data_IF_461522681951
#
_entry.id   IF_461522681951
#
_cell.length_a   1.000
_cell.length_b   1.000
_cell.length_c   1.000
_cell.angle_alpha   90.00
_cell.angle_beta   90.00
_cell.angle_gamma   90.00
#
_symmetry.space_group_name_H-M   'P 1'
#
loop_
_entity.id
_entity.type
_entity.pdbx_description
1 polymer ?
#
# COMPACT_ATOMS: atom_id res chain seq x y z
N UNK A 1 0.85 19.86 10.40
CA UNK A 1 0.77 18.97 11.68
C UNK A 1 2.11 18.61 11.58
N UNK A 2 2.37 19.29 13.25
CA UNK A 2 3.48 19.30 14.08
C UNK A 2 3.43 17.51 14.69
N UNK A 3 2.53 16.51 14.90
CA UNK A 3 2.77 15.49 14.70
C UNK A 3 2.97 14.41 13.60
N UNK A 4 2.96 13.28 13.89
CA UNK A 4 3.37 12.21 12.98
C UNK A 4 2.07 12.08 12.35
N UNK A 5 1.89 11.48 10.85
CA UNK A 5 0.66 11.73 10.43
C UNK A 5 0.10 10.53 11.16
N UNK A 6 -1.47 10.41 10.75
CA UNK A 6 -2.23 9.43 11.15
C UNK A 6 -2.01 9.00 12.91
N UNK A 7 -1.63 9.50 13.58
CA UNK A 7 -1.07 9.25 14.92
C UNK A 7 -2.33 9.99 15.80
N UNK A 8 -2.80 10.92 15.12
CA UNK A 8 -4.33 11.48 15.80
C UNK A 8 -5.27 10.80 15.47
N UNK A 9 -5.16 10.30 14.36
CA UNK A 9 -6.78 9.71 13.74
C UNK A 9 -6.73 8.38 14.03
N UNK A 10 -5.88 7.47 14.96
CA UNK A 10 -5.67 5.97 15.54
C UNK A 10 -6.52 6.21 16.71
N UNK A 11 -6.91 7.53 17.34
CA UNK A 11 -7.74 7.69 18.38
C UNK A 11 -9.06 8.06 18.38
N UNK A 12 -9.32 8.33 16.11
CA UNK A 12 -10.72 8.21 16.50
C UNK A 12 -11.55 6.89 16.52
N UNK A 13 -13.09 7.24 17.57
CA UNK A 13 -13.79 6.23 18.14
C UNK A 13 -14.17 5.58 16.83
N UNK A 14 -14.20 5.83 15.43
CA UNK A 14 -14.59 5.34 13.88
C UNK A 14 -13.52 3.79 13.79
N UNK A 15 -12.16 4.09 14.70
CA UNK A 15 -11.33 3.44 14.41
C UNK A 15 -11.36 2.06 15.11
N UNK A 16 -11.77 1.47 15.94
CA UNK A 16 -12.32 0.56 16.76
C UNK A 16 -13.34 -0.34 15.59
N UNK A 17 -14.43 0.49 15.35
CA UNK A 17 -15.24 -0.04 14.49
C UNK A 17 -15.16 -0.79 12.95
N UNK A 18 -13.59 0.31 12.36
CA UNK A 18 -12.56 -0.30 11.37
C UNK A 18 -12.11 -1.75 11.65
N UNK A 19 -11.36 -1.53 12.65
CA UNK A 19 -10.69 -2.94 13.26
C UNK A 19 -11.14 -4.15 13.48
N UNK A 20 -12.57 -3.66 14.47
CA UNK A 20 -13.51 -4.84 14.48
C UNK A 20 -13.89 -5.47 13.05
N UNK A 21 -14.31 -4.22 12.07
CA UNK A 21 -14.95 -5.25 11.00
C UNK A 21 -13.74 -5.42 10.18
N UNK A 22 -12.85 -5.49 10.03
CA UNK A 22 -11.10 -5.72 9.43
C UNK A 22 -11.19 -7.44 10.29
N UNK A 23 -11.05 -7.51 11.20
CA UNK A 23 -11.33 -8.75 12.18
C UNK A 23 -12.39 -9.58 12.03
N UNK A 24 -13.43 -9.33 11.50
CA UNK A 24 -14.60 -10.09 11.20
C UNK A 24 -14.35 -10.97 9.07
N UNK A 25 -13.18 -10.21 9.06
CA UNK A 25 -12.65 -10.86 7.34
C UNK A 25 -13.63 -9.62 6.59
N UNK A 26 -13.58 -7.96 6.95
CA UNK A 26 -14.35 -7.10 5.83
C UNK A 26 -13.18 -7.00 5.21
N UNK A 27 -13.37 -6.23 3.82
CA UNK A 27 -12.04 -5.97 3.42
C UNK A 27 -12.03 -4.30 3.62
N UNK A 28 -10.90 -4.05 4.07
CA UNK A 28 -9.88 -2.63 4.52
C UNK A 28 -9.15 -2.13 3.34
N UNK A 29 -8.99 -0.92 2.88
CA UNK A 29 -7.87 -0.25 1.89
C UNK A 29 -7.43 1.12 2.29
N UNK A 30 -6.36 1.11 2.72
CA UNK A 30 -5.50 2.71 3.85
C UNK A 30 -4.80 2.84 2.00
N UNK A 31 -5.28 4.13 1.95
CA UNK A 31 -4.08 4.60 0.46
C UNK A 31 -4.11 5.63 1.18
N UNK A 32 -2.32 5.75 0.57
CA UNK A 32 -1.38 7.12 1.03
C UNK A 32 -1.04 7.10 2.79
N UNK A 33 -2.57 8.38 3.23
CA UNK A 33 -2.58 8.64 4.22
C UNK A 33 -3.37 7.58 5.41
N UNK A 34 -4.28 6.70 4.45
CA UNK A 34 -4.98 5.64 4.93
C UNK A 34 -3.90 4.70 5.91
N UNK A 35 -3.05 4.45 5.06
CA UNK A 35 -1.80 3.22 4.93
C UNK A 35 -1.51 3.56 6.38
N UNK A 36 -0.85 4.68 6.20
CA UNK A 36 -0.31 5.27 7.89
C UNK A 36 -1.23 5.11 9.20
N UNK A 37 -2.51 5.82 8.70
CA UNK A 37 -3.47 4.93 9.82
C UNK A 37 -3.35 3.69 9.89
N UNK A 38 -3.48 2.94 9.50
CA UNK A 38 -3.59 1.36 9.20
C UNK A 38 -2.53 0.91 10.36
N UNK A 39 -1.35 1.56 9.95
CA UNK A 39 -0.22 1.28 10.92
C UNK A 39 -0.52 1.88 12.01
N UNK A 40 -0.42 3.05 11.97
CA UNK A 40 -0.77 3.70 13.79
C UNK A 40 -1.84 2.67 14.78
N UNK A 41 -2.82 2.16 14.25
CA UNK A 41 -3.81 1.40 14.49
C UNK A 41 -3.83 0.09 14.83
N UNK A 42 -2.25 -0.47 14.50
CA UNK A 42 -1.90 -1.64 14.58
C UNK A 42 -2.53 -2.73 13.83
N UNK A 43 -3.25 -2.68 12.95
CA UNK A 43 -3.87 -2.87 11.99
C UNK A 43 -2.64 -4.10 10.44
N UNK A 44 -2.01 -3.47 10.29
CA UNK A 44 -0.73 -3.28 9.92
C UNK A 44 0.58 -2.96 10.63
N UNK A 45 1.65 -4.04 10.57
CA UNK A 45 2.55 -3.85 11.13
C UNK A 45 3.60 -2.69 10.36
N UNK A 46 4.92 -2.14 11.14
CA UNK A 46 5.14 -1.15 10.99
C UNK A 46 5.10 -0.18 11.47
N UNK A 47 5.81 1.51 10.47
CA UNK A 47 5.69 2.44 10.50
C UNK A 47 6.36 3.59 9.38
N UNK A 48 5.70 4.55 9.12
CA UNK A 48 5.89 5.47 8.34
C UNK A 48 7.18 6.72 8.60
N UNK A 49 8.14 6.83 8.07
CA UNK A 49 9.19 7.82 8.43
C UNK A 49 8.70 8.88 7.30
N UNK A 50 9.44 9.69 7.34
CA UNK A 50 9.63 10.92 6.25
C UNK A 50 10.28 10.56 5.21
N UNK A 51 9.79 10.84 4.11
CA UNK A 51 10.95 10.63 2.93
C UNK A 51 12.58 10.93 3.06
N UNK A 52 13.14 10.24 2.18
CA UNK A 52 14.68 10.04 2.63
C UNK A 52 15.20 11.86 1.83
N UNK A 53 14.77 12.53 1.28
CA UNK A 53 15.17 13.64 0.38
C UNK A 53 14.47 14.23 1.19
N UNK A 54 13.54 14.33 2.11
CA UNK A 54 13.04 15.74 3.05
C UNK A 54 11.74 16.59 2.37
N UNK A 55 11.65 15.98 1.00
CA UNK A 55 10.81 16.84 0.14
C UNK A 55 9.06 16.03 -0.42
N UNK A 56 8.28 17.16 -0.15
CA UNK A 56 6.69 16.17 -0.90
C UNK A 56 6.97 15.72 -1.87
N UNK A 57 6.88 14.55 -2.74
CA UNK A 57 6.90 13.97 -4.05
C UNK A 57 5.55 13.52 -4.59
N UNK A 58 5.33 14.54 -5.78
CA UNK A 58 4.27 14.28 -5.88
C UNK A 58 4.57 13.91 -8.04
N UNK A 59 4.42 12.61 -8.16
CA UNK A 59 4.68 12.13 -9.67
C UNK A 59 4.16 10.43 -9.98
N UNK A 60 3.90 9.94 -10.58
CA UNK A 60 4.44 8.93 -11.37
C UNK A 60 5.51 8.04 -11.23
N UNK A 61 4.66 6.52 -10.64
CA UNK A 61 6.05 5.39 -10.28
C UNK A 61 5.51 4.81 -10.95
N UNK A 62 6.31 3.09 -11.01
CA UNK A 62 6.20 2.23 -10.99
C UNK A 62 6.11 1.09 -10.01
N UNK A 63 5.00 0.45 -10.35
CA UNK A 63 4.92 -0.63 -8.66
C UNK A 63 4.85 -2.40 -9.62
N UNK A 64 5.50 -3.10 -8.86
CA UNK A 64 5.86 -4.40 -9.47
C UNK A 64 4.51 -4.97 -8.42
N UNK A 65 3.69 -6.13 -8.94
CA UNK A 65 2.47 -6.58 -8.12
C UNK A 65 3.37 -8.31 -7.89
N UNK A 66 3.18 -8.68 -6.46
CA UNK A 66 4.19 -9.47 -6.14
C UNK A 66 2.92 -10.52 -5.33
N UNK A 67 2.05 -10.09 -4.49
CA UNK A 67 0.93 -11.10 -4.49
C UNK A 67 -0.52 -10.74 -5.22
N UNK A 68 -1.19 -12.11 -5.91
CA UNK A 68 -1.53 -12.21 -6.59
C UNK A 68 -3.40 -12.97 -6.24
N UNK A 69 -3.06 -14.10 -4.90
CA UNK A 69 -4.38 -14.32 -4.55
C UNK A 69 -5.36 -13.94 -3.41
N UNK A 70 -5.43 -12.60 -3.55
CA UNK A 70 -5.88 -11.33 -2.47
C UNK A 70 -6.81 -11.20 -3.23
N UNK A 71 -7.85 -10.36 -2.87
CA UNK A 71 -8.74 -9.16 -2.59
C UNK A 71 -8.56 -7.95 -3.79
N UNK A 72 -7.13 -7.85 -3.11
CA UNK A 72 -6.98 -6.49 -3.64
C UNK A 72 -5.69 -6.66 -5.35
N UNK A 73 -5.84 -7.87 -6.12
CA UNK A 73 -5.09 -7.86 -6.38
C UNK A 73 -5.44 -9.50 -8.06
N UNK A 74 -6.47 -10.13 -7.56
CA UNK A 74 -6.80 -11.23 -7.80
C UNK A 74 -7.35 -11.01 -9.72
N UNK A 75 -6.81 -9.94 -10.15
CA UNK A 75 -6.47 -9.73 -11.70
C UNK A 75 -5.76 -9.57 -12.04
N UNK A 76 -4.65 -9.04 -11.46
CA UNK A 76 -3.46 -8.36 -11.72
C UNK A 76 -2.44 -10.34 -11.88
N UNK A 77 -1.54 -9.98 -12.99
CA UNK A 77 -0.56 -11.02 -12.85
C UNK A 77 0.68 -10.98 -12.18
N UNK A 78 0.76 -12.41 -11.78
CA UNK A 78 2.43 -12.05 -10.52
C UNK A 78 3.69 -11.74 -11.42
N UNK A 79 4.32 -10.43 -11.09
CA UNK A 79 5.23 -9.22 -11.42
C UNK A 79 4.73 -8.28 -12.43
N UNK A 80 3.07 -8.61 -12.23
CA UNK A 80 2.87 -7.74 -13.35
C UNK A 80 3.33 -5.97 -12.99
N UNK A 81 3.84 -4.79 -13.58
CA UNK A 81 4.42 -3.29 -13.60
C UNK A 81 2.79 -2.92 -13.62
N UNK A 82 2.58 -1.51 -12.58
CA UNK A 82 1.84 -0.99 -12.81
C UNK A 82 2.55 0.20 -12.72
N UNK A 83 2.03 1.30 -13.20
CA UNK A 83 2.12 3.28 -13.49
C UNK A 83 1.03 3.42 -12.40
N UNK A 84 1.42 4.11 -11.44
CA UNK A 84 0.41 4.59 -10.60
C UNK A 84 1.09 5.72 -9.89
N UNK A 85 0.24 6.90 -9.55
CA UNK A 85 0.88 8.03 -9.13
C UNK A 85 1.01 8.16 -7.11
N UNK A 86 2.20 9.37 -6.95
CA UNK A 86 2.54 9.18 -5.51
C UNK A 86 2.04 10.65 -5.47
N UNK A 87 1.63 11.07 -4.10
CA UNK A 87 1.68 12.62 -3.77
C UNK A 87 1.63 12.27 -1.94
N UNK A 88 3.09 12.22 -1.47
CA UNK A 88 3.54 12.41 -0.37
C UNK A 88 4.61 12.86 0.13
N UNK A 89 4.56 13.62 1.74
CA UNK A 89 6.40 13.56 2.85
C UNK A 89 6.57 12.40 2.99
N UNK A 90 5.49 11.51 3.86
CA UNK A 90 5.92 10.70 4.89
C UNK A 90 5.25 9.51 4.34
N UNK A 91 6.34 8.82 3.44
CA UNK A 91 5.80 7.59 2.39
C UNK A 91 6.90 6.44 2.63
N UNK A 92 8.03 6.68 3.61
CA UNK A 92 9.26 5.88 3.59
C UNK A 92 8.82 4.50 4.62
N UNK A 93 8.25 3.60 4.11
CA UNK A 93 7.92 2.74 4.61
C UNK A 93 9.08 1.72 5.73
N UNK A 94 9.23 1.79 6.76
CA UNK A 94 9.82 0.82 7.80
C UNK A 94 9.89 -0.05 8.59
N UNK A 95 10.21 -1.72 8.79
CA UNK A 95 9.53 -2.17 10.25
C UNK A 95 11.17 -3.12 10.14
N UNK A 96 11.07 -3.76 11.08
CA UNK A 96 12.57 -4.10 11.92
C UNK A 96 12.70 -5.70 10.65
N UNK A 97 14.37 -5.59 11.16
CA UNK A 97 14.64 -7.40 10.17
C UNK A 97 13.49 -8.45 10.21
N UNK A 98 13.35 -8.30 11.55
CA UNK A 98 12.39 -9.67 12.12
C UNK A 98 10.70 -9.58 11.72
N UNK A 99 10.22 -8.67 11.78
CA UNK A 99 9.20 -7.97 10.92
C UNK A 99 9.17 -8.60 9.46
N UNK A 100 10.30 -7.98 8.87
CA UNK A 100 10.36 -8.29 7.32
C UNK A 100 10.78 -9.34 6.69
N UNK A 101 11.62 -10.45 7.49
CA UNK A 101 11.76 -11.33 7.29
C UNK A 101 10.21 -12.37 6.97
N UNK A 102 9.45 -11.82 8.21
CA UNK A 102 8.21 -12.30 8.51
C UNK A 102 6.83 -11.87 7.34
N UNK A 103 7.28 -10.93 7.10
CA UNK A 103 6.38 -10.37 6.00
C UNK A 103 6.66 -10.75 4.77
N UNK A 104 7.84 -11.20 3.94
CA UNK A 104 8.70 -12.07 2.84
C UNK A 104 8.15 -13.50 2.90
N UNK A 105 8.16 -14.15 4.08
CA UNK A 105 7.65 -15.67 4.70
C UNK A 105 6.49 -15.64 4.04
N UNK A 106 5.73 -14.99 5.02
CA UNK A 106 3.96 -14.64 4.83
C UNK A 106 3.51 -14.26 3.38
N UNK A 107 4.36 -14.06 2.53
CA UNK A 107 3.46 -13.13 1.40
C UNK A 107 3.25 -11.98 1.47
N UNK A 108 3.10 -11.17 2.21
CA UNK A 108 2.50 -9.92 2.75
C UNK A 108 2.91 -8.88 1.92
N UNK A 109 4.05 -8.91 1.32
CA UNK A 109 4.28 -7.77 0.18
C UNK A 109 3.37 -7.95 -1.04
N UNK A 110 2.50 -6.73 -1.37
CA UNK A 110 1.91 -6.57 -2.54
C UNK A 110 2.45 -6.45 -3.42
N UNK A 111 2.83 -4.83 -3.26
CA UNK A 111 3.68 -3.93 -4.52
C UNK A 111 4.96 -3.43 -3.67
N UNK A 112 5.85 -3.82 -4.71
CA UNK A 112 7.21 -3.10 -4.45
C UNK A 112 7.77 -1.84 -5.40
N UNK A 113 7.95 -0.72 -5.24
CA UNK A 113 8.42 -0.01 -6.50
C UNK A 113 9.36 -0.26 -7.27
N UNK A 114 9.79 -0.18 -8.20
CA UNK A 114 10.47 -0.66 -9.57
C UNK A 114 10.77 0.03 -10.42
N UNK A 115 11.44 -0.28 -11.22
CA UNK A 115 11.56 0.29 -12.77
C UNK A 115 10.25 -0.23 -13.83
N UNK A 116 10.35 0.94 -14.65
CA UNK A 116 9.58 0.64 -16.21
C UNK A 116 9.26 -0.62 -16.45
N UNK A 117 11.03 -1.32 -16.73
CA UNK A 117 11.13 -2.75 -17.07
C UNK A 117 10.75 -3.93 -15.86
N UNK A 118 10.36 -3.29 -14.34
CA UNK A 118 10.31 -4.10 -13.71
C UNK A 118 11.78 -4.38 -12.29
N UNK A 119 12.57 -3.72 -12.78
CA UNK A 119 13.63 -3.80 -11.80
C UNK A 119 13.53 -3.42 -10.24
N UNK A 120 13.70 -4.24 -9.62
CA UNK A 120 13.49 -3.67 -7.88
C UNK A 120 14.72 -3.20 -7.47
N UNK A 121 15.30 -1.55 -7.72
CA UNK A 121 16.50 -1.05 -7.38
C UNK A 121 15.98 0.29 -6.34
N UNK A 122 17.16 0.97 -6.27
CA UNK A 122 17.46 2.07 -4.89
C UNK A 122 17.03 3.32 -6.10
N UNK A 123 17.38 3.32 -7.09
CA UNK A 123 17.16 4.69 -8.07
C UNK A 123 15.46 5.00 -8.23
N UNK A 124 14.63 3.45 -8.19
CA UNK A 124 13.27 3.67 -8.23
C UNK A 124 12.38 3.47 -7.17
N UNK A 125 13.60 3.68 -5.88
CA UNK A 125 12.40 3.89 -4.53
C UNK A 125 12.64 5.44 -4.61
N UNK A 126 11.12 5.93 -4.64
CA UNK A 126 11.07 7.36 -4.53
C UNK A 126 11.20 8.06 -3.02
N UNK A 127 10.97 7.25 -2.00
CA UNK A 127 11.50 7.91 -0.83
C UNK A 127 11.98 7.17 0.24
N UNK A 128 12.80 5.88 0.04
CA UNK A 128 13.57 5.21 0.68
C UNK A 128 12.97 4.11 1.26
N UNK A 129 11.90 3.73 0.85
CA UNK A 129 11.17 2.68 1.52
C UNK A 129 11.91 1.70 1.72
N UNK A 130 11.98 1.00 3.03
CA UNK A 130 12.69 -0.64 3.37
C UNK A 130 12.49 -1.09 1.94
N UNK A 131 13.36 -2.16 1.14
CA UNK A 131 13.18 -3.25 0.52
C UNK A 131 12.11 -2.85 -0.23
N UNK A 132 12.70 -1.28 -1.24
CA UNK A 132 11.18 -0.82 -1.94
C UNK A 132 9.85 -1.20 -1.93
N UNK A 133 9.43 -1.56 -0.64
CA UNK A 133 8.20 -1.77 -0.66
C UNK A 133 7.13 -0.48 -0.67
N UNK A 134 6.09 -0.90 -1.48
CA UNK A 134 5.20 0.15 -1.75
C UNK A 134 3.63 0.06 -0.92
N UNK A 135 3.57 -1.22 -1.18
CA UNK A 135 2.18 -1.39 -0.32
C UNK A 135 2.31 -3.23 0.42
N UNK A 136 1.22 -3.24 1.57
CA UNK A 136 1.63 -4.54 2.20
C UNK A 136 0.39 -4.87 2.74
N UNK A 137 -0.05 -5.95 3.35
CA UNK A 137 -1.49 -6.49 3.37
C UNK A 137 -1.51 -7.44 4.99
N UNK A 138 -2.26 -7.25 5.96
CA UNK A 138 -2.88 -7.93 7.30
C UNK A 138 -2.02 -9.66 7.03
N UNK A 139 -2.19 -10.24 8.22
CA UNK A 139 -2.28 -11.40 8.24
C UNK A 139 -3.30 -12.34 7.79
N UNK A 140 -4.51 -12.11 8.08
CA UNK A 140 -5.84 -12.77 7.20
C UNK A 140 -5.69 -11.94 6.13
N UNK A 141 -5.00 -11.36 5.18
CA UNK A 141 -5.32 -11.07 4.00
C UNK A 141 -6.72 -10.29 3.46
N UNK A 142 -6.99 -9.26 4.03
CA UNK A 142 -8.23 -8.69 3.98
C UNK A 142 -7.98 -7.04 4.25
N UNK A 143 -7.05 -6.67 4.82
CA UNK A 143 -6.33 -5.36 5.17
C UNK A 143 -5.25 -4.94 4.33
N UNK A 144 -5.40 -4.23 2.99
CA UNK A 144 -4.40 -3.89 2.60
C UNK A 144 -3.84 -2.27 2.86
N UNK A 145 -2.74 -1.93 2.67
CA UNK A 145 -2.37 -0.56 2.67
C UNK A 145 -1.37 -0.12 1.84
N UNK A 146 -1.50 0.50 1.07
CA UNK A 146 -0.21 1.39 0.04
C UNK A 146 0.00 2.46 0.04
N UNK A 147 1.18 3.31 -0.46
CA UNK A 147 1.40 4.52 -0.53
C UNK A 147 1.11 5.04 -1.83
N UNK A 148 1.36 4.44 -3.40
CA UNK A 148 0.39 5.10 -4.43
C UNK A 148 -1.24 5.48 -4.32
N UNK A 149 -1.65 6.02 -5.12
CA UNK A 149 -3.02 6.29 -4.96
C UNK A 149 -3.71 5.81 -6.00
N UNK A 150 -3.92 4.87 -6.19
CA UNK A 150 -4.60 3.57 -7.27
C UNK A 150 -6.00 4.45 -7.99
N UNK A 151 -6.68 5.12 -6.89
CA UNK A 151 -7.65 5.90 -7.60
C UNK A 151 -7.93 7.14 -8.22
N UNK A 152 -6.29 7.57 -8.12
CA UNK A 152 -5.73 8.55 -8.66
C UNK A 152 -5.43 8.39 -10.50
N UNK A 153 -5.45 6.93 -10.66
CA UNK A 153 -4.99 6.43 -12.04
C UNK A 153 -5.88 5.20 -12.69
N UNK A 154 -7.45 5.96 -12.51
CA UNK A 154 -8.21 4.60 -12.58
C UNK A 154 -9.03 4.78 -14.28
N UNK A 155 -8.59 5.81 -14.91
CA UNK A 155 -9.07 6.48 -16.10
C UNK A 155 -8.11 6.87 -17.03
N UNK A 156 -8.04 6.41 -18.14
CA UNK A 156 -7.01 6.74 -19.30
C UNK A 156 -6.43 8.64 -18.69
N UNK A 157 -7.65 9.37 -19.26
CA UNK A 157 -7.58 10.37 -19.04
C UNK A 157 -6.58 11.50 -17.83
N UNK A 158 -6.57 10.45 -16.55
CA UNK A 158 -5.71 10.71 -15.63
C UNK A 158 -4.15 10.72 -15.53
N UNK A 159 -3.91 9.70 -17.00
CA UNK A 159 -2.89 9.83 -17.10
C UNK A 159 -2.34 7.85 -17.38
N UNK A 160 -2.66 6.99 -16.70
CA UNK A 160 -2.87 5.71 -16.46
C UNK A 160 -4.41 5.51 -15.85
N UNK A 161 -4.43 4.31 -16.33
CA UNK A 161 -5.49 3.50 -15.93
C UNK A 161 -5.28 1.86 -15.21
N UNK A 162 -4.19 1.81 -14.69
CA UNK A 162 -3.87 0.61 -14.24
C UNK A 162 -4.51 0.34 -12.83
N UNK A 163 -4.44 1.41 -11.85
CA UNK A 163 -5.42 1.47 -10.65
C UNK A 163 -6.28 0.88 -10.02
N UNK A 164 -7.22 1.10 -11.80
CA UNK A 164 -8.88 0.26 -12.01
C UNK A 164 -8.27 -0.84 -11.52
N UNK A 165 -7.40 -2.01 -11.86
CA UNK A 165 -6.99 -3.48 -12.00
C UNK A 165 -7.67 -4.03 -10.38
N UNK A 166 -7.11 -2.81 -9.22
CA UNK A 166 -7.35 -2.86 -8.10
C UNK A 166 -8.65 -2.83 -7.55
N UNK A 167 -9.05 -2.07 -7.88
CA UNK A 167 -10.31 -1.65 -7.22
C UNK A 167 -11.52 -2.38 -7.48
N UNK A 168 -11.21 -2.91 -9.42
CA UNK A 168 -12.07 -3.81 -10.00
C UNK A 168 -11.91 -5.21 -9.07
N UNK A 169 -10.58 -5.34 -8.90
CA UNK A 169 -10.24 -6.89 -7.99
C UNK A 169 -10.70 -6.90 -6.79
N UNK A 170 -11.60 -6.01 -6.45
CA UNK A 170 -12.13 -5.60 -4.61
C UNK A 170 -13.72 -6.10 -5.50
N UNK A 171 -14.24 -5.37 -6.26
CA UNK A 171 -15.28 -6.01 -7.28
C UNK A 171 -15.75 -7.27 -7.35
N UNK A 172 -14.47 -8.06 -7.86
CA UNK A 172 -14.56 -8.93 -8.41
C UNK A 172 -14.86 -9.89 -7.06
N UNK A 173 -13.87 -9.79 -6.32
CA UNK A 173 -13.96 -10.61 -5.31
C UNK A 173 -15.28 -10.86 -4.34
N UNK A 174 -15.80 -10.01 -4.13
CA UNK A 174 -16.74 -9.34 -3.09
C UNK A 174 -18.26 -10.10 -4.18
N UNK A 175 -18.29 -10.03 -5.39
CA UNK A 175 -18.84 -10.83 -6.35
C UNK A 175 -19.25 -12.34 -6.68
N UNK A 176 -18.22 -12.66 -5.92
CA UNK A 176 -17.33 -14.25 -5.98
C UNK A 176 -18.02 -14.99 -4.71
N UNK A 177 -18.46 -14.16 -4.04
CA UNK A 177 -18.70 -14.77 -2.37
C UNK A 177 -20.24 -14.76 -2.52
#
# INVERSE_FOLDING_TARGET
>A
DYLRTGAVARFSPVMDSVVDFAKRGGIVIGICNGFQILLESGLLPGAMLRNTNLHFICKYVYIKTENIKIPFTNLCKKNQILKIPIAHNEGNYYIDDDGLKSLEKNGQIVFRYCSPDGDVNKESNPNGALANIAGIINREGNALGMMPHPERSSEAELGSEDGFLILRSILKWLGSK
#
